data_IF_830331195621
#
_entry.id   IF_830331195621
#
_cell.length_a   1.000
_cell.length_b   1.000
_cell.length_c   1.000
_cell.angle_alpha   90.00
_cell.angle_beta   90.00
_cell.angle_gamma   90.00
#
_symmetry.space_group_name_H-M   'P 1'
#
loop_
_entity.id
_entity.type
_entity.pdbx_description
1 polymer ?
#
# COMPACT_ATOMS: atom_id res chain seq x y z
N UNK A 1 -9.15 -22.62 -9.14
CA UNK A 1 -10.46 -22.82 -9.12
C UNK A 1 -11.00 -21.59 -9.92
N UNK A 2 -11.38 -20.33 -9.51
CA UNK A 2 -12.15 -19.29 -10.60
C UNK A 2 -11.14 -18.94 -11.50
N UNK A 3 -9.35 -18.88 -11.96
CA UNK A 3 -9.57 -18.79 -12.88
C UNK A 3 -9.70 -20.32 -13.87
N UNK A 4 -9.52 -21.30 -13.74
CA UNK A 4 -9.42 -22.10 -14.49
C UNK A 4 -11.19 -22.04 -15.03
N UNK A 5 -12.22 -22.44 -14.12
CA UNK A 5 -13.95 -22.55 -14.56
C UNK A 5 -14.46 -21.39 -15.78
N UNK A 6 -13.21 -20.22 -15.38
CA UNK A 6 -13.36 -19.26 -16.57
C UNK A 6 -13.07 -19.36 -17.96
N UNK A 7 -11.61 -19.74 -17.48
CA UNK A 7 -10.33 -19.91 -18.95
C UNK A 7 -10.97 -21.39 -19.62
N UNK A 8 -11.22 -22.57 -18.73
CA UNK A 8 -11.16 -24.00 -19.23
C UNK A 8 -12.61 -24.46 -19.43
N UNK A 9 -13.47 -23.98 -17.96
CA UNK A 9 -14.66 -24.57 -17.65
C UNK A 9 -15.82 -23.51 -18.66
N UNK A 10 -15.24 -22.25 -19.51
CA UNK A 10 -16.75 -22.05 -20.32
C UNK A 10 -17.76 -20.97 -19.47
N UNK A 11 -17.16 -20.74 -18.00
CA UNK A 11 -18.18 -20.41 -17.16
C UNK A 11 -17.69 -18.53 -17.39
N UNK A 12 -19.04 -17.70 -17.32
CA UNK A 12 -18.81 -16.21 -17.39
C UNK A 12 -18.21 -15.99 -16.36
N UNK A 13 -16.78 -14.76 -16.16
CA UNK A 13 -16.20 -14.36 -15.20
C UNK A 13 -17.24 -12.73 -15.04
N UNK A 14 -18.01 -12.59 -14.11
CA UNK A 14 -18.31 -11.31 -13.78
C UNK A 14 -17.75 -10.67 -12.71
N UNK A 15 -17.75 -9.52 -12.92
CA UNK A 15 -16.65 -8.72 -11.93
C UNK A 15 -17.78 -7.10 -11.49
N UNK A 16 -18.20 -7.27 -10.54
CA UNK A 16 -18.74 -5.78 -10.03
C UNK A 16 -17.86 -4.98 -10.48
N UNK A 17 -18.35 -3.31 -10.61
CA UNK A 17 -17.69 -2.88 -10.31
C UNK A 17 -16.54 -2.17 -9.40
N UNK A 18 -15.51 -2.11 -9.99
CA UNK A 18 -14.13 -1.96 -8.70
C UNK A 18 -14.76 0.07 -7.96
N UNK A 19 -14.65 -0.83 -6.55
CA UNK A 19 -15.05 -0.16 -5.54
C UNK A 19 -14.06 -0.32 -4.56
N UNK A 20 -14.57 0.77 -3.00
CA UNK A 20 -14.15 0.16 -1.93
C UNK A 20 -14.74 -1.40 -1.52
N UNK A 21 -16.05 -0.92 -1.63
CA UNK A 21 -17.36 -2.00 -1.06
C UNK A 21 -16.83 -3.26 -1.62
N UNK A 22 -16.93 -3.29 -2.87
CA UNK A 22 -16.10 -4.84 -3.40
C UNK A 22 -14.74 -5.34 -3.90
N UNK A 23 -13.53 -4.64 -3.14
CA UNK A 23 -12.30 -4.61 -3.50
C UNK A 23 -11.31 -4.18 -1.89
N UNK A 24 -11.77 -3.65 -0.95
CA UNK A 24 -11.06 -2.99 0.29
C UNK A 24 -11.61 -4.43 1.25
N UNK A 25 -10.47 -5.17 1.28
CA UNK A 25 -10.17 -6.42 2.66
C UNK A 25 -9.63 -6.13 3.76
N UNK A 26 -10.03 -5.93 5.28
CA UNK A 26 -9.18 -6.11 5.93
C UNK A 26 -8.41 -6.85 6.75
N UNK A 27 -7.18 -6.87 5.88
CA UNK A 27 -6.22 -7.83 6.62
C UNK A 27 -4.73 -7.63 6.98
N UNK A 28 -4.65 -6.41 6.99
CA UNK A 28 -3.18 -5.81 8.10
C UNK A 28 -3.62 -4.76 8.77
N UNK A 29 -3.06 -4.58 9.79
CA UNK A 29 -2.74 -3.52 11.04
C UNK A 29 -3.96 -1.55 9.64
N UNK A 30 -3.02 -1.65 8.94
CA UNK A 30 -2.96 -0.60 7.92
C UNK A 30 -4.17 -0.44 7.53
N UNK A 31 -4.92 -1.58 6.89
CA UNK A 31 -6.45 -1.66 6.54
C UNK A 31 -7.02 -0.69 7.61
N UNK A 32 -7.18 -1.44 9.18
CA UNK A 32 -7.93 -0.20 10.16
C UNK A 32 -7.73 1.07 10.22
N UNK A 33 -6.56 1.50 9.63
CA UNK A 33 -5.92 2.93 9.81
C UNK A 33 -6.62 3.84 8.84
N UNK A 34 -6.91 2.75 7.60
CA UNK A 34 -7.21 2.95 6.48
C UNK A 34 -9.13 3.11 6.40
N UNK A 35 -9.53 2.41 7.13
CA UNK A 35 -10.94 2.18 7.14
C UNK A 35 -11.53 3.22 8.55
N UNK A 36 -10.55 3.41 9.22
CA UNK A 36 -10.80 4.59 10.14
C UNK A 36 -10.86 6.10 9.56
N UNK A 37 -10.42 6.34 8.13
CA UNK A 37 -11.06 7.51 7.47
C UNK A 37 -11.86 7.53 6.70
N UNK A 38 -12.63 6.11 6.10
CA UNK A 38 -13.97 5.86 5.67
C UNK A 38 -14.97 6.71 5.83
N UNK A 39 -15.84 7.13 5.47
CA UNK A 39 -17.14 8.51 5.83
C UNK A 39 -18.44 7.44 6.44
N UNK A 40 -18.66 5.88 5.35
CA UNK A 40 -19.39 5.24 5.84
C UNK A 40 -19.59 4.17 6.09
N UNK A 41 -18.53 4.23 7.72
CA UNK A 41 -18.35 3.02 8.18
C UNK A 41 -19.51 3.01 9.32
N UNK A 42 -19.75 1.58 9.40
CA UNK A 42 -21.13 1.19 10.45
C UNK A 42 -20.65 1.83 11.73
N UNK A 43 -21.65 2.23 12.81
CA UNK A 43 -21.40 2.56 14.10
C UNK A 43 -20.55 1.69 15.02
N UNK A 44 -20.71 0.12 14.88
CA UNK A 44 -20.03 -0.83 15.77
C UNK A 44 -18.34 -0.72 15.18
N UNK A 45 -18.32 -0.85 14.01
CA UNK A 45 -16.75 -0.96 13.59
C UNK A 45 -16.21 0.25 14.13
N UNK A 46 -16.79 1.81 13.28
CA UNK A 46 -16.31 2.74 14.18
C UNK A 46 -15.56 2.83 15.64
N UNK A 47 -16.69 2.73 16.15
CA UNK A 47 -16.47 2.83 17.96
C UNK A 47 -15.08 1.76 18.34
N UNK A 48 -14.98 0.28 17.73
CA UNK A 48 -14.03 -0.41 17.75
C UNK A 48 -12.66 0.24 17.32
N UNK A 49 -12.47 1.08 16.22
CA UNK A 49 -11.31 1.73 15.30
C UNK A 49 -11.55 3.41 16.24
N UNK A 50 -12.07 3.99 16.72
CA UNK A 50 -11.92 4.96 17.72
C UNK A 50 -11.42 4.38 18.88
N UNK A 51 -11.30 3.42 19.25
CA UNK A 51 -11.13 2.59 20.89
C UNK A 51 -9.82 2.17 20.63
N UNK A 52 -9.27 1.87 19.60
CA UNK A 52 -7.83 1.32 19.25
C UNK A 52 -6.75 2.49 19.56
N UNK A 53 -7.54 3.77 19.95
CA UNK A 53 -6.69 5.29 19.69
C UNK A 53 -5.11 4.87 18.63
N UNK A 54 -4.92 4.73 17.72
CA UNK A 54 -3.85 4.68 16.56
C UNK A 54 -3.70 5.54 15.98
N UNK A 55 -2.92 5.92 15.74
CA UNK A 55 -2.40 7.22 15.03
C UNK A 55 -1.45 6.64 13.31
N UNK A 56 -1.69 7.90 12.73
CA UNK A 56 -0.92 7.33 11.53
C UNK A 56 -0.32 8.45 10.94
N UNK A 57 0.75 9.27 10.92
CA UNK A 57 1.16 10.40 10.68
C UNK A 57 1.35 10.47 9.37
N UNK A 58 2.02 9.59 8.70
CA UNK A 58 2.20 9.30 7.56
C UNK A 58 0.96 9.09 6.45
N UNK A 59 0.01 8.42 7.41
CA UNK A 59 -1.39 8.84 6.27
C UNK A 59 -1.99 9.89 6.27
N UNK A 60 -2.15 10.58 7.42
CA UNK A 60 -2.40 11.66 7.62
C UNK A 60 -1.88 12.76 6.25
N UNK A 61 -0.37 12.46 6.95
CA UNK A 61 0.63 13.30 5.51
C UNK A 61 -0.15 12.84 3.60
N UNK A 62 0.17 11.66 3.58
CA UNK A 62 -0.68 10.91 2.14
C UNK A 62 -1.42 11.80 1.88
N UNK A 63 -2.82 11.97 2.76
CA UNK A 63 -4.33 12.38 2.95
C UNK A 63 -3.63 14.00 2.37
N UNK A 64 -3.21 14.65 3.34
CA UNK A 64 -3.09 16.22 2.91
C UNK A 64 -2.46 16.13 1.34
N UNK A 65 -1.27 15.79 1.26
CA UNK A 65 -1.04 15.81 0.07
C UNK A 65 -2.11 15.46 -1.30
N UNK A 66 -2.55 14.44 -1.00
CA UNK A 66 -4.15 14.00 -1.70
C UNK A 66 -4.62 15.60 -2.35
N UNK A 67 -5.17 16.33 -0.91
CA UNK A 67 -6.02 17.41 -1.48
C UNK A 67 -4.86 19.07 -1.70
N UNK A 68 -3.57 18.91 -1.65
CA UNK A 68 -2.84 19.92 -2.04
C UNK A 68 -3.17 20.25 -3.59
N UNK A 69 -3.49 20.91 -4.15
CA UNK A 69 -3.50 21.51 -5.38
C UNK A 69 -2.25 21.81 -5.72
N UNK A 70 -2.07 20.51 -7.25
CA UNK A 70 -0.71 19.89 -7.75
C UNK A 70 0.00 19.33 -6.95
N UNK A 71 -0.39 18.58 -5.82
CA UNK A 71 0.74 17.83 -5.06
C UNK A 71 0.96 16.63 -5.89
N UNK A 72 1.85 15.96 -4.91
CA UNK A 72 2.50 14.47 -6.24
C UNK A 72 2.53 13.51 -5.70
N UNK A 73 1.73 12.38 -5.46
CA UNK A 73 1.95 10.99 -4.87
C UNK A 73 2.87 9.75 -5.83
N UNK A 74 3.66 8.77 -5.27
CA UNK A 74 4.14 8.24 -5.57
C UNK A 74 3.53 6.59 -5.29
N UNK A 75 3.01 5.62 -5.90
CA UNK A 75 2.64 4.76 -5.56
C UNK A 75 3.52 3.25 -6.21
N UNK A 76 3.99 2.59 -5.27
CA UNK A 76 4.66 1.51 -4.85
C UNK A 76 4.66 0.12 -4.97
N UNK A 77 4.51 -0.90 -5.70
CA UNK A 77 4.39 -2.09 -5.56
C UNK A 77 3.32 -2.76 -6.36
N UNK A 78 2.30 -3.64 -6.06
CA UNK A 78 1.76 -4.49 -6.56
C UNK A 78 0.18 -3.42 -7.11
N UNK A 79 0.22 -2.44 -7.69
CA UNK A 79 -0.82 -1.49 -7.88
C UNK A 79 -1.67 -2.09 -8.79
N UNK A 80 -2.83 -1.41 -8.23
CA UNK A 80 -4.46 -1.58 -8.81
C UNK A 80 -4.67 -0.52 -9.64
N UNK A 81 -4.93 -0.84 -11.28
CA UNK A 81 -5.32 -0.44 -12.48
C UNK A 81 -6.39 0.49 -12.16
N UNK A 82 -7.38 0.18 -11.31
CA UNK A 82 -8.36 1.60 -10.88
C UNK A 82 -8.24 1.62 -9.93
N UNK A 83 -7.47 1.67 -9.27
CA UNK A 83 -7.11 2.23 -7.76
C UNK A 83 -6.62 3.51 -8.31
N UNK A 84 -5.39 3.46 -8.84
CA UNK A 84 -4.57 4.94 -9.26
C UNK A 84 -4.93 5.70 -10.17
N UNK A 85 -5.94 4.68 -11.75
CA UNK A 85 -6.71 5.83 -12.14
C UNK A 85 -7.77 6.61 -11.31
N UNK A 86 -9.04 5.72 -10.36
CA UNK A 86 -9.61 6.67 -9.72
C UNK A 86 -8.74 7.66 -8.59
N UNK A 87 -7.50 7.60 -8.31
CA UNK A 87 -6.65 8.80 -7.14
C UNK A 87 -6.29 10.21 -8.64
N UNK A 88 -5.96 9.54 -9.53
CA UNK A 88 -5.71 10.68 -10.72
C UNK A 88 -6.78 11.38 -10.87
N UNK A 89 -8.18 10.72 -10.94
CA UNK A 89 -9.46 11.00 -11.54
C UNK A 89 -9.83 12.39 -10.15
N UNK A 90 -9.49 11.67 -9.02
CA UNK A 90 -10.20 12.38 -7.69
C UNK A 90 -9.53 13.88 -7.30
N UNK A 91 -7.97 13.62 -7.57
CA UNK A 91 -6.87 14.35 -7.48
C UNK A 91 -6.30 15.22 -8.13
N UNK A 92 -5.77 16.60 -7.46
CA UNK A 92 -4.99 17.46 -8.61
C UNK A 92 -3.45 17.18 -8.89
N UNK A 93 -3.03 15.64 -8.06
CA UNK A 93 -2.22 15.04 -8.00
C UNK A 93 -1.62 14.99 -8.78
N UNK A 94 -0.03 15.10 -9.15
CA UNK A 94 0.75 14.19 -9.93
C UNK A 94 1.73 12.67 -9.44
N UNK A 95 0.74 11.71 -9.41
CA UNK A 95 0.95 10.42 -9.76
C UNK A 95 2.00 9.76 -10.89
N UNK A 96 2.95 8.67 -9.76
CA UNK A 96 3.64 7.97 -10.88
C UNK A 96 3.70 6.89 -9.93
N UNK A 97 3.72 5.85 -10.71
CA UNK A 97 3.42 4.68 -10.73
C UNK A 97 4.67 3.52 -10.83
N UNK A 98 4.92 2.70 -10.04
CA UNK A 98 5.55 1.53 -9.95
C UNK A 98 5.17 0.40 -9.57
N UNK A 99 4.47 -0.31 -10.69
CA UNK A 99 3.67 -1.44 -10.52
C UNK A 99 4.72 -2.67 -10.89
N UNK A 100 4.82 -3.34 -10.02
CA UNK A 100 5.51 -4.68 -10.11
C UNK A 100 4.74 -6.03 -9.29
N UNK A 101 5.20 -7.03 -9.39
CA UNK A 101 4.71 -8.35 -9.33
C UNK A 101 3.58 -8.36 -8.87
N UNK A 102 2.53 -8.03 -9.89
CA UNK A 102 1.18 -7.99 -9.36
C UNK A 102 0.66 -9.81 -9.53
N UNK A 103 0.11 -10.00 -8.96
CA UNK A 103 0.28 -11.83 -8.83
C UNK A 103 0.97 -12.34 -8.37
N UNK A 104 2.18 -11.97 -7.57
CA UNK A 104 3.53 -13.16 -7.31
C UNK A 104 3.32 -13.86 -6.28
N UNK A 105 2.10 -13.86 -5.68
CA UNK A 105 1.80 -14.94 -4.30
C UNK A 105 0.39 -16.09 -5.63
N UNK A 106 -0.15 -15.05 -5.94
CA UNK A 106 -1.02 -16.58 -6.47
C UNK A 106 -0.44 -17.40 -7.80
N UNK A 107 0.91 -16.78 -8.54
CA UNK A 107 1.75 -17.64 -9.59
C UNK A 107 2.63 -18.75 -8.74
N UNK A 108 2.67 -18.72 -7.02
CA UNK A 108 3.52 -18.92 -6.22
C UNK A 108 4.98 -18.29 -6.74
N UNK A 109 5.35 -17.49 -7.55
CA UNK A 109 6.70 -16.59 -7.91
C UNK A 109 7.44 -16.31 -6.38
N UNK A 110 6.73 -15.85 -5.73
CA UNK A 110 7.29 -15.72 -3.87
C UNK A 110 7.52 -16.64 -3.53
N UNK A 111 7.12 -17.63 -3.18
CA UNK A 111 7.59 -19.02 -2.99
C UNK A 111 8.88 -19.61 -3.55
N UNK A 112 8.40 -19.53 -5.07
CA UNK A 112 9.92 -20.26 -5.43
C UNK A 112 10.80 -19.08 -5.58
N UNK A 113 11.13 -17.57 -5.22
CA UNK A 113 12.37 -16.99 -4.74
C UNK A 113 11.82 -16.32 -6.03
N UNK A 114 11.33 -16.45 -7.04
CA UNK A 114 11.55 -15.68 -8.29
C UNK A 114 10.75 -13.96 -8.74
N UNK A 115 10.55 -13.48 -7.45
CA UNK A 115 9.70 -12.72 -7.77
C UNK A 115 11.32 -11.04 -7.81
N UNK A 116 10.80 -10.36 -8.46
CA UNK A 116 11.96 -9.48 -9.24
C UNK A 116 11.38 -7.98 -8.94
N UNK A 117 12.14 -6.75 -8.68
CA UNK A 117 11.87 -5.23 -8.83
C UNK A 117 13.03 -4.65 -8.84
N UNK A 118 12.84 -3.71 -10.29
CA UNK A 118 13.49 -2.91 -10.15
C UNK A 118 14.10 -2.45 -9.01
N UNK A 119 12.90 -1.30 -8.36
CA UNK A 119 13.03 -0.59 -7.01
C UNK A 119 14.36 -1.63 -6.15
N UNK A 120 13.81 -2.65 -5.85
CA UNK A 120 14.41 -3.86 -5.04
C UNK A 120 16.47 -3.55 -5.32
N UNK A 121 16.17 -3.52 -6.47
CA UNK A 121 17.65 -3.44 -7.10
C UNK A 121 18.38 -2.50 -7.22
N UNK A 122 17.44 -1.23 -7.15
CA UNK A 122 17.91 0.01 -7.33
C UNK A 122 18.30 0.40 -5.80
N UNK A 123 17.44 0.07 -4.59
CA UNK A 123 17.61 -0.12 -3.26
C UNK A 123 18.74 -0.77 -3.10
N UNK A 124 19.38 -1.35 -3.34
CA UNK A 124 20.47 -2.40 -2.87
C UNK A 124 21.80 -1.68 -3.93
N UNK A 125 21.62 -0.60 -4.59
CA UNK A 125 22.84 0.07 -5.19
C UNK A 125 22.68 1.40 -4.43
N UNK A 126 21.78 2.26 -3.48
CA UNK A 126 22.00 3.10 -3.28
C UNK A 126 21.72 3.16 -1.83
N UNK A 127 21.25 2.09 -1.09
CA UNK A 127 21.00 1.90 0.03
C UNK A 127 19.71 2.24 0.82
N UNK A 128 19.36 1.78 2.13
CA UNK A 128 17.81 2.55 2.06
C UNK A 128 17.54 3.71 2.70
N UNK A 129 18.78 4.59 3.16
CA UNK A 129 18.32 5.80 3.64
C UNK A 129 18.71 6.78 2.22
N UNK A 130 19.24 6.91 1.31
CA UNK A 130 19.46 7.37 0.02
C UNK A 130 18.43 7.08 -0.57
N UNK A 131 17.50 5.55 -0.72
CA UNK A 131 16.79 5.29 -1.59
C UNK A 131 15.65 6.21 -1.14
N UNK A 132 15.22 6.42 0.20
CA UNK A 132 13.89 7.26 0.57
C UNK A 132 14.07 8.96 0.62
N UNK A 133 15.64 9.13 0.59
CA UNK A 133 15.72 10.53 0.15
C UNK A 133 15.15 10.78 -1.32
N UNK A 134 16.10 9.58 -2.35
CA UNK A 134 15.94 10.07 -3.69
C UNK A 134 14.07 10.11 -4.28
N UNK A 135 13.34 9.44 -3.39
CA UNK A 135 11.98 9.25 -3.64
C UNK A 135 11.75 10.97 -2.81
N UNK A 136 12.21 11.28 -2.02
CA UNK A 136 11.88 12.87 -1.67
C UNK A 136 12.02 13.76 -2.23
N UNK A 137 12.75 13.68 -3.33
CA UNK A 137 13.08 14.68 -4.72
C UNK A 137 12.04 14.53 -6.17
N UNK A 138 11.03 13.39 -5.60
CA UNK A 138 10.48 12.75 -6.34
C UNK A 138 9.12 13.53 -6.25
N UNK A 139 8.66 13.21 -5.22
CA UNK A 139 7.12 13.12 -4.99
C UNK A 139 6.69 13.82 -3.58
N UNK A 140 5.96 14.06 -3.41
CA UNK A 140 5.29 14.51 -1.51
C UNK A 140 4.18 13.52 -0.73
N UNK A 141 4.85 12.79 -1.07
CA UNK A 141 4.22 11.37 -0.43
C UNK A 141 4.00 10.01 -1.21
N UNK A 142 3.95 8.54 -0.49
CA UNK A 142 4.36 7.35 -0.93
C UNK A 142 3.36 6.70 -0.39
N UNK A 143 3.04 6.24 -1.11
CA UNK A 143 1.72 4.51 -0.70
C UNK A 143 2.63 3.36 -1.15
N UNK A 144 3.60 2.80 -0.36
CA UNK A 144 4.60 2.06 -0.57
C UNK A 144 4.10 0.37 -0.25
N UNK A 145 3.47 -0.35 -1.11
CA UNK A 145 3.33 -2.07 -1.02
C UNK A 145 4.92 -2.81 -0.83
N UNK A 146 5.74 -2.23 0.13
CA UNK A 146 6.85 -3.26 0.18
C UNK A 146 7.14 -4.35 -0.04
N UNK A 147 5.82 -5.52 0.15
CA UNK A 147 6.33 -6.73 0.22
C UNK A 147 7.08 -7.30 -1.18
N UNK A 148 6.79 -6.28 -2.16
CA UNK A 148 7.09 -6.63 -3.68
C UNK A 148 9.06 -6.96 -2.78
N UNK A 149 9.31 -5.32 -2.44
CA UNK A 149 10.91 -5.78 -2.06
C UNK A 149 11.44 -6.71 -1.01
N UNK A 150 10.44 -7.28 -0.09
CA UNK A 150 10.43 -8.12 0.21
C UNK A 150 10.93 -10.09 -0.41
N UNK A 151 9.73 -10.06 -1.24
CA UNK A 151 9.93 -11.14 -1.98
C UNK A 151 11.03 -10.45 -3.01
N UNK A 152 11.66 -10.19 -3.51
CA UNK A 152 12.45 -9.62 -4.58
C UNK A 152 13.80 -9.89 -3.78
N UNK A 153 13.87 -9.71 -2.68
CA UNK A 153 15.14 -9.79 -1.68
C UNK A 153 15.60 -11.62 -1.22
N UNK A 154 13.96 -12.59 -1.88
CA UNK A 154 14.05 -13.96 -1.06
C UNK A 154 13.83 -13.66 0.38
N UNK A 155 13.76 -12.46 0.90
CA UNK A 155 12.71 -12.45 2.09
C UNK A 155 11.13 -12.60 2.29
N UNK A 156 11.11 -13.00 3.36
CA UNK A 156 9.53 -12.97 3.76
C UNK A 156 9.33 -13.07 5.29
N UNK A 157 9.44 -12.25 5.86
CA UNK A 157 9.58 -11.60 7.45
C UNK A 157 7.70 -12.45 8.02
N UNK A 158 8.15 -12.78 9.13
CA UNK A 158 6.68 -13.00 10.31
C UNK A 158 5.51 -12.15 9.85
N UNK A 159 4.26 -12.26 9.96
CA UNK A 159 3.51 -11.81 10.24
C UNK A 159 3.15 -10.57 10.88
N UNK A 160 3.63 -11.02 12.19
CA UNK A 160 4.42 -9.79 13.15
C UNK A 160 5.50 -8.68 12.63
N UNK A 161 6.46 -9.31 12.02
CA UNK A 161 6.83 -8.45 11.81
C UNK A 161 6.46 -7.11 10.68
N UNK A 162 5.52 -7.74 9.71
CA UNK A 162 5.15 -7.15 8.46
C UNK A 162 3.75 -6.19 9.33
N UNK A 163 3.35 -6.80 10.47
CA UNK A 163 2.55 -5.52 11.12
C UNK A 163 2.85 -4.96 11.93
N UNK A 164 3.89 -4.96 12.29
CA UNK A 164 4.78 -3.89 13.34
C UNK A 164 5.58 -2.80 12.04
N UNK A 165 6.03 -3.21 10.88
CA UNK A 165 6.35 -2.52 9.82
C UNK A 165 4.77 -1.68 9.68
N UNK A 166 3.83 -2.02 9.46
CA UNK A 166 3.00 -0.96 8.67
C UNK A 166 2.30 -0.10 9.54
N UNK A 167 2.47 -0.13 11.28
CA UNK A 167 2.50 0.61 11.91
C UNK A 167 3.34 1.36 12.35
N UNK A 168 4.60 1.53 11.78
CA UNK A 168 5.82 2.02 12.32
C UNK A 168 5.96 1.61 13.86
N UNK A 169 5.74 0.50 14.05
CA UNK A 169 6.31 -0.06 15.29
C UNK A 169 8.05 -0.70 15.05
N UNK A 170 8.65 -0.37 14.08
CA UNK A 170 9.85 -1.06 13.84
C UNK A 170 11.24 -1.47 14.99
N UNK A 171 10.97 -0.74 16.16
CA UNK A 171 11.59 -1.43 17.19
C UNK A 171 11.03 -2.57 18.05
N UNK A 172 9.97 -3.16 17.56
CA UNK A 172 9.13 -4.64 17.55
C UNK A 172 9.39 -5.51 16.44
N UNK A 173 9.96 -5.03 15.33
CA UNK A 173 10.75 -5.85 14.11
C UNK A 173 12.22 -6.90 14.52
N UNK A 174 11.54 -7.97 14.58
CA UNK A 174 12.62 -8.93 14.60
C UNK A 174 13.90 -8.89 13.24
N UNK A 175 13.09 -9.03 12.03
CA UNK A 175 14.21 -9.16 10.86
C UNK A 175 14.91 -7.73 10.21
N UNK A 176 16.22 -7.90 10.51
CA UNK A 176 16.88 -6.88 10.24
C UNK A 176 17.13 -5.68 9.36
N UNK A 177 16.77 -6.30 7.87
CA UNK A 177 16.30 -5.15 6.71
C UNK A 177 15.10 -4.67 7.09
N UNK A 178 13.87 -5.30 7.25
CA UNK A 178 12.52 -4.67 7.33
C UNK A 178 12.28 -3.58 8.69
N UNK A 179 13.31 -4.03 9.62
CA UNK A 179 13.91 -2.76 10.89
C UNK A 179 13.92 -2.12 10.54
N UNK A 180 15.10 -1.45 9.96
CA UNK A 180 15.93 -0.80 9.20
C UNK A 180 15.23 0.37 8.00
N UNK A 181 14.49 -0.82 7.30
CA UNK A 181 13.54 -0.29 5.76
C UNK A 181 12.37 0.49 6.33
N UNK A 182 11.88 0.19 7.42
CA UNK A 182 10.82 0.56 8.42
C UNK A 182 11.34 2.02 9.38
N UNK A 183 12.62 1.87 9.88
CA UNK A 183 12.75 2.98 10.49
C UNK A 183 13.65 3.82 9.34
N UNK A 184 14.01 3.63 8.53
CA UNK A 184 14.47 5.00 7.36
C UNK A 184 12.87 5.92 6.55
N UNK A 185 11.92 4.56 6.20
CA UNK A 185 10.65 5.43 5.89
C UNK A 185 10.18 6.12 6.77
N UNK A 186 10.35 6.27 8.26
CA UNK A 186 9.60 6.53 9.23
C UNK A 186 9.86 7.92 9.40
N UNK A 187 11.47 8.11 9.04
CA UNK A 187 12.63 8.94 8.95
C UNK A 187 12.42 9.91 8.07
N UNK A 188 11.80 9.52 6.76
CA UNK A 188 12.16 10.13 5.72
C UNK A 188 11.45 11.75 5.19
N UNK A 189 11.92 12.82 4.86
CA UNK A 189 11.45 14.00 4.27
C UNK A 189 10.19 14.12 3.96
N UNK A 190 9.52 12.65 3.68
CA UNK A 190 8.14 12.78 2.75
C UNK A 190 7.24 11.79 3.63
N UNK A 191 5.69 11.96 3.59
CA UNK A 191 4.82 10.97 4.22
C UNK A 191 5.43 9.33 3.30
N UNK A 192 5.35 8.82 4.27
CA UNK A 192 5.22 7.38 3.33
C UNK A 192 4.98 6.12 4.07
N UNK A 193 3.64 5.94 3.56
CA UNK A 193 2.80 4.32 4.14
C UNK A 193 3.09 3.47 3.80
N UNK A 194 3.77 2.24 4.57
CA UNK A 194 4.17 1.30 4.34
C UNK A 194 2.81 0.37 4.64
N UNK A 195 2.99 -0.82 3.62
CA UNK A 195 1.98 -1.34 3.84
C UNK A 195 1.94 -3.25 3.07
N UNK A 196 1.11 -3.93 2.59
CA UNK A 196 0.47 -4.70 1.77
C UNK A 196 -0.42 -4.31 0.61
N UNK A 197 -0.42 -5.09 -0.41
CA UNK A 197 -1.34 -5.00 -1.60
C UNK A 197 -2.45 -3.84 -1.14
N UNK A 198 -3.39 -3.83 -0.04
CA UNK A 198 -3.98 -3.77 0.21
C UNK A 198 -3.89 -1.60 -0.26
N UNK A 199 -3.07 -1.01 0.19
CA UNK A 199 -2.80 0.17 0.48
C UNK A 199 -2.64 0.76 -1.09
N UNK A 200 -2.41 0.21 -2.33
CA UNK A 200 -2.24 0.19 -3.32
C UNK A 200 -3.18 -0.41 -4.31
N UNK A 201 -4.17 -0.82 -3.29
CA UNK A 201 -5.52 -1.52 -4.47
C UNK A 201 -6.54 -1.29 -3.85
N UNK A 202 -7.35 -1.84 -3.00
CA UNK A 202 -8.99 -1.70 -2.03
C UNK A 202 -8.72 -0.34 -1.40
N UNK A 203 -7.89 -0.21 -0.70
CA UNK A 203 -7.77 0.46 0.45
C UNK A 203 -7.32 2.20 -0.13
N UNK A 204 -6.42 2.22 -1.34
CA UNK A 204 -6.16 3.25 -2.20
C UNK A 204 -7.74 3.70 -2.89
N UNK A 205 -8.63 2.94 -3.24
CA UNK A 205 -9.77 3.05 -3.51
C UNK A 205 -10.73 3.81 -2.19
N UNK A 206 -10.70 2.93 -1.27
CA UNK A 206 -11.19 3.87 0.40
C UNK A 206 -10.73 5.11 0.31
N UNK A 207 -9.52 5.61 0.47
CA UNK A 207 -8.89 6.76 0.48
C UNK A 207 -9.52 7.68 -0.80
N UNK A 208 -9.49 7.42 -1.86
CA UNK A 208 -9.91 7.62 -2.73
C UNK A 208 -11.62 8.00 -2.76
N UNK A 209 -12.22 7.40 -2.35
CA UNK A 209 -14.05 7.67 -2.10
C UNK A 209 -13.88 8.73 -0.79
N UNK A 210 -13.70 8.23 -0.01
CA UNK A 210 -13.29 9.10 0.93
C UNK A 210 -12.97 10.79 1.07
N UNK A 211 -11.86 10.75 0.14
CA UNK A 211 -11.36 12.17 -0.11
C UNK A 211 -12.55 13.01 -1.08
N UNK A 212 -13.34 12.12 -2.14
CA UNK A 212 -13.99 12.59 -2.88
C UNK A 212 -15.61 12.92 -2.04
N UNK A 213 -15.80 11.99 -0.81
CA UNK A 213 -17.08 12.30 -0.14
C UNK A 213 -16.56 13.56 0.87
N UNK A 214 -15.60 13.66 1.32
CA UNK A 214 -15.15 15.33 1.99
C UNK A 214 -14.84 16.64 0.90
N UNK A 215 -14.96 16.54 -0.36
CA UNK A 215 -15.13 17.85 -1.31
C UNK A 215 -16.53 18.22 -0.77
#
# INVERSE_FOLDING_TARGET
LAWILAHEGGLPAESFPASASTRFDLDTPVDLLIAQRYPHLRPRLRRFLDGLAWESPQLDGVLAEMAREGGSLTIVGRASAAAWAGLERATRCWVRVFAEERGMRASGRQERGEARSLLADYLELVGIENFFEELAELTGGVLFDNRVILAARGLWPSALDRFNSDLYRWDRVDEPFLRRFTQAAAEARIPVVLGGHSIVAGGLMALVESFESGQ
#
